data_IF_570392132066
#
_entry.id   IF_570392132066
#
_cell.length_a   1.000
_cell.length_b   1.000
_cell.length_c   1.000
_cell.angle_alpha   90.00
_cell.angle_beta   90.00
_cell.angle_gamma   90.00
#
_symmetry.space_group_name_H-M   'P 1'
#
loop_
_entity.id
_entity.type
_entity.pdbx_description
1 polymer ?
#
# COMPACT_ATOMS: atom_id res chain seq x y z
N UNK A 1 -4.83 -2.32 2.58
CA UNK A 1 -5.29 -1.82 1.13
C UNK A 1 -6.53 -1.01 1.78
N UNK A 2 -6.36 0.07 0.77
CA UNK A 2 -7.12 0.89 0.29
C UNK A 2 -8.36 0.99 -0.77
N UNK A 3 -9.47 1.10 -0.70
CA UNK A 3 -10.63 1.45 -2.08
C UNK A 3 -10.39 2.98 -2.32
N UNK A 4 -10.05 3.28 -3.68
CA UNK A 4 -9.57 4.72 -3.71
C UNK A 4 -11.20 5.34 -4.34
N UNK A 5 -11.47 6.55 -4.06
CA UNK A 5 -12.67 7.36 -4.10
C UNK A 5 -13.05 7.58 -5.65
N UNK A 6 -14.14 7.17 -6.34
CA UNK A 6 -14.86 7.54 -6.97
C UNK A 6 -14.35 6.83 -8.59
N UNK A 7 -14.00 5.27 -7.94
CA UNK A 7 -13.92 3.88 -8.66
C UNK A 7 -13.96 2.72 -8.18
N UNK A 8 -14.10 1.37 -8.28
CA UNK A 8 -13.25 0.15 -7.63
C UNK A 8 -11.62 -0.88 -7.86
N UNK A 9 -11.43 0.86 -7.64
CA UNK A 9 -9.98 0.60 -8.03
C UNK A 9 -9.45 0.88 -6.76
N UNK A 10 -8.54 -0.69 -6.10
CA UNK A 10 -7.90 -0.92 -5.16
C UNK A 10 -6.76 -0.85 -4.73
N UNK A 11 -5.99 0.04 -3.76
CA UNK A 11 -4.61 0.67 -3.77
C UNK A 11 -3.96 -0.51 -2.42
N UNK A 12 -2.60 -1.16 -2.75
CA UNK A 12 -1.97 -2.13 -2.15
C UNK A 12 -0.99 -1.54 -1.61
N UNK A 13 -0.23 -1.74 -0.48
CA UNK A 13 0.99 -1.34 0.08
C UNK A 13 1.88 -2.78 0.68
N UNK A 14 2.69 -2.95 0.14
CA UNK A 14 3.22 -4.41 0.73
C UNK A 14 4.33 -4.13 2.08
N UNK A 15 4.70 -4.69 2.67
CA UNK A 15 5.17 -4.51 3.81
C UNK A 15 6.91 -4.27 4.11
N UNK A 16 7.50 -4.13 2.86
CA UNK A 16 8.93 -3.04 2.27
C UNK A 16 8.26 -2.01 1.25
N UNK A 17 6.89 -1.87 1.30
CA UNK A 17 6.74 0.19 1.18
C UNK A 17 6.07 0.38 -0.44
N UNK A 18 6.67 -0.67 -1.40
CA UNK A 18 5.87 -0.79 -2.49
C UNK A 18 4.91 -0.75 -2.65
N UNK A 19 4.10 0.20 -3.29
CA UNK A 19 2.74 0.47 -3.62
C UNK A 19 2.25 0.02 -5.32
N UNK A 20 0.54 -0.61 -5.47
CA UNK A 20 0.10 -1.48 -6.29
C UNK A 20 -1.12 -0.50 -6.14
N UNK A 21 -1.80 0.10 -7.74
CA UNK A 21 -2.94 0.35 -7.97
C UNK A 21 -3.88 -0.79 -8.87
N UNK A 22 -4.97 -1.32 -8.42
CA UNK A 22 -5.38 -2.27 -9.31
C UNK A 22 -6.76 -2.59 -9.59
N UNK A 23 -7.63 -3.03 -10.18
CA UNK A 23 -9.11 -3.18 -10.67
C UNK A 23 -9.99 -3.98 -9.25
N UNK A 24 -8.78 -4.72 -8.82
CA UNK A 24 -9.93 -5.36 -7.92
C UNK A 24 -8.99 -6.19 -6.77
N UNK A 25 -9.52 -6.95 -5.49
CA UNK A 25 -8.75 -7.24 -4.72
C UNK A 25 -7.70 -7.96 -5.11
N UNK A 26 -8.08 -9.69 -6.06
CA UNK A 26 -7.21 -10.40 -5.98
C UNK A 26 -6.24 -10.34 -7.01
N UNK A 27 -6.37 -9.34 -7.55
CA UNK A 27 -4.65 -8.41 -8.26
C UNK A 27 -3.98 -7.95 -7.21
N UNK A 28 -5.00 -7.12 -6.47
CA UNK A 28 -3.92 -6.35 -5.06
C UNK A 28 -3.26 -8.20 -4.13
N UNK A 29 -3.97 -8.87 -3.73
CA UNK A 29 -3.45 -9.68 -3.34
C UNK A 29 -2.44 -10.74 -4.29
N UNK A 30 -2.70 -10.97 -5.05
CA UNK A 30 -1.60 -11.80 -5.74
C UNK A 30 -0.12 -10.85 -6.03
N UNK A 31 0.28 -9.80 -5.97
CA UNK A 31 1.31 -8.74 -6.25
C UNK A 31 1.58 -8.65 -4.78
N UNK A 32 0.63 -8.55 -3.73
CA UNK A 32 1.39 -8.60 -2.33
C UNK A 32 1.70 -9.77 -2.03
N UNK A 33 1.34 -10.45 -2.35
CA UNK A 33 1.98 -12.11 -1.86
C UNK A 33 3.01 -12.40 -2.45
N UNK A 34 3.28 -11.87 -3.52
CA UNK A 34 4.48 -12.36 -4.79
C UNK A 34 5.99 -11.84 -4.26
N UNK A 35 6.18 -11.11 -3.35
CA UNK A 35 7.15 -10.71 -2.66
C UNK A 35 8.43 -11.75 -2.56
N UNK A 36 9.43 -11.47 -2.86
CA UNK A 36 10.13 -10.48 -3.36
C UNK A 36 9.72 -10.66 -4.81
N UNK A 37 9.49 -11.05 -5.71
CA UNK A 37 9.70 -11.09 -6.66
C UNK A 37 8.34 -10.36 -7.45
N UNK A 38 9.07 -9.21 -7.94
CA UNK A 38 7.92 -8.21 -9.11
C UNK A 38 8.36 -7.07 -7.92
N UNK A 39 8.66 -6.95 -6.81
CA UNK A 39 9.04 -5.95 -5.87
C UNK A 39 10.11 -5.94 -5.17
N UNK A 40 11.15 -5.19 -4.75
CA UNK A 40 12.06 -5.29 -4.01
C UNK A 40 12.11 -4.09 -3.18
N UNK A 41 11.90 -4.18 -1.98
CA UNK A 41 11.84 -2.74 -1.06
C UNK A 41 12.65 -2.27 -0.80
N UNK A 42 12.73 -1.26 -0.75
CA UNK A 42 14.34 -0.32 -0.16
C UNK A 42 13.99 -0.78 1.35
N UNK A 43 14.40 -2.26 1.89
CA UNK A 43 14.83 -2.55 3.06
C UNK A 43 15.35 -1.47 4.35
N UNK A 44 14.79 -0.36 4.53
CA UNK A 44 15.42 0.43 5.86
C UNK A 44 15.31 1.86 6.20
N UNK A 45 14.22 2.00 5.07
CA UNK A 45 14.45 3.40 5.68
C UNK A 45 12.97 3.55 6.37
N UNK A 46 13.23 3.55 7.28
CA UNK A 46 12.18 4.17 8.46
C UNK A 46 13.18 5.63 8.89
N UNK A 47 12.68 6.56 8.62
CA UNK A 47 12.75 7.57 9.60
C UNK A 47 11.73 8.35 9.04
N UNK A 48 10.47 8.80 10.10
CA UNK A 48 9.84 9.90 10.23
C UNK A 48 8.95 10.46 8.90
N UNK A 49 7.87 10.01 8.93
CA UNK A 49 6.32 10.86 8.76
C UNK A 49 5.32 11.26 9.99
N UNK A 50 6.35 11.62 10.82
CA UNK A 50 5.03 12.48 11.92
C UNK A 50 5.02 13.80 10.99
N UNK A 51 4.05 13.81 10.36
CA UNK A 51 3.47 14.74 9.52
C UNK A 51 1.93 14.70 9.91
N UNK A 52 1.26 14.81 10.73
CA UNK A 52 0.22 15.35 11.06
C UNK A 52 -0.45 14.33 11.97
N UNK A 53 -0.46 14.28 13.17
CA UNK A 53 -1.39 14.34 14.35
C UNK A 53 -1.90 15.86 14.33
N UNK A 54 -3.01 15.67 12.92
CA UNK A 54 -4.26 16.74 13.08
C UNK A 54 -5.89 15.77 13.43
N UNK A 55 -5.71 15.65 15.03
CA UNK A 55 -7.32 14.80 15.44
C UNK A 55 -8.40 14.71 15.04
N UNK A 56 -8.62 13.33 14.36
CA UNK A 56 -9.37 13.11 13.91
C UNK A 56 -9.94 12.08 15.23
N UNK A 57 -11.49 12.83 15.99
CA UNK A 57 -12.23 12.18 17.13
C UNK A 57 -13.13 11.12 16.81
N UNK A 58 -12.83 10.23 15.93
CA UNK A 58 -13.25 8.63 15.56
C UNK A 58 -12.36 7.60 15.03
#
# INVERSE_FOLDING_TARGET
>A
MVWLPGDDRLRGTCHCGSEVVAEGPVEVWTWLLAHPDGHHGVDGAHPGALAGTAGVPW
#
